data_IF_150379920581
#
_entry.id   IF_150379920581
#
_cell.length_a   1.000
_cell.length_b   1.000
_cell.length_c   1.000
_cell.angle_alpha   90.00
_cell.angle_beta   90.00
_cell.angle_gamma   90.00
#
_symmetry.space_group_name_H-M   'P 1'
#
loop_
_entity.id
_entity.type
_entity.pdbx_description
1 polymer ?
#
# COMPACT_ATOMS: atom_id res chain seq x y z
N UNK A 1 5.14 -16.01 37.68
CA UNK A 1 5.82 -14.79 38.28
C UNK A 1 6.53 -14.10 37.11
N UNK A 2 6.39 -14.37 35.95
CA UNK A 2 7.05 -13.11 35.18
C UNK A 2 6.01 -12.85 34.11
N UNK A 3 5.06 -13.11 33.98
CA UNK A 3 4.00 -12.30 33.41
C UNK A 3 3.93 -11.04 33.08
N UNK A 4 3.60 -10.50 34.60
CA UNK A 4 3.31 -9.07 35.15
C UNK A 4 4.76 -7.84 34.92
N UNK A 5 5.98 -8.33 34.22
CA UNK A 5 7.15 -7.57 34.21
C UNK A 5 6.50 -6.94 32.52
N UNK A 6 6.08 -7.59 31.87
CA UNK A 6 5.91 -6.65 30.34
C UNK A 6 4.98 -5.97 30.83
N UNK A 7 4.24 -5.99 31.05
CA UNK A 7 3.09 -4.91 31.33
C UNK A 7 3.35 -3.42 31.91
N UNK A 8 4.43 -3.28 32.25
CA UNK A 8 4.75 -1.82 32.83
C UNK A 8 5.74 -1.20 32.29
N UNK A 9 6.54 -1.46 31.14
CA UNK A 9 7.21 -1.07 29.91
C UNK A 9 6.79 0.24 29.38
N UNK A 10 5.50 0.74 29.29
CA UNK A 10 5.29 1.85 28.41
C UNK A 10 4.04 2.54 29.04
N UNK A 11 3.66 2.82 30.40
CA UNK A 11 2.50 2.85 31.14
C UNK A 11 1.31 3.12 30.51
N UNK A 12 0.84 2.67 29.48
CA UNK A 12 -0.45 2.58 28.81
C UNK A 12 -1.58 1.52 29.43
N UNK A 13 -2.29 2.08 29.33
CA UNK A 13 -3.72 1.09 30.16
C UNK A 13 -3.76 -0.26 29.38
N UNK A 14 -4.64 -1.56 30.06
CA UNK A 14 -4.49 -2.53 29.35
C UNK A 14 -5.04 -2.41 28.04
N UNK A 15 -6.21 -1.50 28.10
CA UNK A 15 -7.26 -1.93 26.91
C UNK A 15 -6.79 -0.81 25.68
N UNK A 16 -5.64 -0.02 26.26
CA UNK A 16 -4.93 0.75 24.52
C UNK A 16 -4.27 -0.42 24.18
N UNK A 17 -3.26 -0.88 24.57
CA UNK A 17 -2.32 -2.00 24.08
C UNK A 17 -3.01 -2.90 23.61
N UNK A 18 -4.09 -3.72 24.25
CA UNK A 18 -5.00 -4.55 23.24
C UNK A 18 -5.39 -4.43 22.26
N UNK A 19 -5.93 -2.84 22.21
CA UNK A 19 -6.01 -2.21 20.49
C UNK A 19 -5.52 -2.20 20.00
N UNK A 20 -4.53 -1.81 20.42
CA UNK A 20 -2.98 -1.65 19.79
C UNK A 20 -3.10 -3.14 18.93
N UNK A 21 -2.32 -4.02 19.80
CA UNK A 21 -2.38 -5.53 18.85
C UNK A 21 -3.56 -6.12 18.45
N UNK A 22 -4.56 -5.81 18.35
CA UNK A 22 -6.30 -6.03 17.66
C UNK A 22 -5.93 -5.21 16.11
N UNK A 23 -5.19 -4.16 16.22
CA UNK A 23 -5.03 -3.46 14.84
C UNK A 23 -4.21 -3.56 14.19
N UNK A 24 -3.16 -4.12 15.05
CA UNK A 24 -1.68 -4.49 13.85
C UNK A 24 -2.05 -6.11 13.54
N UNK A 25 -3.00 -6.74 14.02
CA UNK A 25 -3.21 -7.60 13.83
C UNK A 25 -4.38 -8.16 12.40
N UNK A 26 -5.30 -7.00 12.72
CA UNK A 26 -5.77 -6.25 11.12
C UNK A 26 -5.46 -5.78 9.98
N UNK A 27 -4.62 -5.21 10.60
CA UNK A 27 -3.70 -4.39 9.12
C UNK A 27 -2.66 -5.40 8.78
N UNK A 28 -1.83 -6.46 9.20
CA UNK A 28 -1.13 -7.69 9.21
C UNK A 28 -2.19 -8.38 7.94
N UNK A 29 -3.45 -8.78 8.45
CA UNK A 29 -4.41 -9.78 7.94
C UNK A 29 -4.95 -8.81 6.66
N UNK A 30 -4.90 -7.18 6.67
CA UNK A 30 -5.04 -6.31 5.74
C UNK A 30 -4.21 -6.58 4.40
N UNK A 31 -2.86 -6.64 5.11
CA UNK A 31 -1.63 -6.98 3.83
C UNK A 31 -1.46 -8.32 3.33
N UNK A 32 -2.07 -8.89 3.74
CA UNK A 32 -2.28 -10.59 3.42
C UNK A 32 -2.95 -10.72 2.44
N UNK A 33 -4.48 -9.58 2.95
CA UNK A 33 -5.63 -9.73 1.40
C UNK A 33 -5.05 -9.29 0.37
N UNK A 34 -5.24 -7.94 0.43
CA UNK A 34 -3.99 -7.73 -0.75
C UNK A 34 -3.22 -8.02 -1.63
N UNK A 35 -1.99 -9.22 -0.72
CA UNK A 35 -1.18 -9.93 -1.16
C UNK A 35 -1.61 -10.96 -1.88
N UNK A 36 -3.07 -12.07 -1.39
CA UNK A 36 -3.57 -12.61 -2.22
C UNK A 36 -4.80 -12.59 -3.24
N UNK A 37 -4.89 -10.68 -3.23
CA UNK A 37 -6.05 -10.14 -4.35
C UNK A 37 -4.83 -10.21 -5.47
N UNK A 38 -3.50 -9.28 -5.42
CA UNK A 38 -2.70 -9.00 -6.33
C UNK A 38 -2.45 -10.16 -6.69
N UNK A 39 -2.06 -11.77 -6.34
CA UNK A 39 -2.26 -12.57 -6.98
C UNK A 39 -3.22 -13.01 -8.07
N UNK A 40 -4.36 -13.14 -7.56
CA UNK A 40 -5.62 -13.13 -8.14
C UNK A 40 -5.51 -12.21 -9.41
N UNK A 41 -5.59 -10.95 -9.26
CA UNK A 41 -5.74 -9.97 -10.14
C UNK A 41 -4.99 -10.44 -11.26
N UNK A 42 -3.68 -10.54 -11.14
CA UNK A 42 -2.21 -10.57 -11.81
C UNK A 42 -2.40 -11.76 -13.43
N UNK A 43 -3.65 -12.66 -12.52
CA UNK A 43 -4.26 -14.11 -13.18
C UNK A 43 -5.63 -13.60 -14.33
N UNK A 44 -6.04 -12.48 -13.23
CA UNK A 44 -7.43 -12.06 -14.39
C UNK A 44 -7.47 -11.35 -15.32
N UNK A 45 -6.47 -10.31 -15.15
CA UNK A 45 -5.51 -9.16 -15.57
C UNK A 45 -4.55 -9.41 -17.22
N UNK A 46 -3.91 -10.38 -16.66
CA UNK A 46 -3.25 -11.23 -17.94
C UNK A 46 -4.82 -11.43 -18.64
N UNK A 47 -5.27 -12.15 -18.04
CA UNK A 47 -6.56 -12.89 -19.19
C UNK A 47 -7.11 -11.46 -19.48
N UNK A 48 -7.29 -10.80 -19.19
CA UNK A 48 -8.29 -9.52 -19.81
C UNK A 48 -7.25 -8.55 -20.84
N UNK A 49 -6.00 -8.60 -20.60
CA UNK A 49 -4.71 -7.78 -21.16
C UNK A 49 -4.81 -8.97 -22.98
N UNK A 50 -5.17 -9.38 -22.20
CA UNK A 50 -4.96 -11.10 -23.51
C UNK A 50 -6.34 -10.76 -24.48
N UNK A 51 -6.98 -10.20 -24.30
CA UNK A 51 -8.26 -10.45 -24.89
C UNK A 51 -9.15 -9.34 -25.33
N UNK A 52 -8.80 -8.23 -25.05
CA UNK A 52 -9.50 -6.97 -25.49
C UNK A 52 -8.82 -5.58 -25.43
N UNK A 53 -7.47 -5.14 -24.68
CA UNK A 53 -7.58 -3.37 -24.44
C UNK A 53 -6.22 -3.21 -24.78
N UNK A 54 -5.07 -3.75 -24.78
CA UNK A 54 -3.27 -2.79 -24.75
C UNK A 54 -3.65 -1.82 -25.68
N UNK A 55 -4.35 -2.22 -26.86
CA UNK A 55 -4.29 -0.71 -27.89
C UNK A 55 -5.44 0.47 -27.79
N UNK A 56 -6.51 -0.29 -26.79
CA UNK A 56 -7.78 0.91 -26.30
C UNK A 56 -6.63 1.63 -24.91
N UNK A 57 -6.00 0.51 -24.15
CA UNK A 57 -5.78 1.69 -22.45
C UNK A 57 -4.62 2.53 -23.29
N UNK A 58 -3.86 3.10 -24.38
CA UNK A 58 -3.32 4.09 -24.66
C UNK A 58 -4.06 5.47 -25.13
N UNK A 59 -5.27 5.12 -25.67
CA UNK A 59 -6.20 6.10 -26.09
C UNK A 59 -7.37 6.66 -24.87
N UNK A 60 -7.60 5.90 -23.98
CA UNK A 60 -8.07 6.05 -22.66
C UNK A 60 -7.48 7.07 -21.74
N UNK A 61 -7.43 7.94 -21.00
CA UNK A 61 -6.64 8.63 -19.77
C UNK A 61 -7.37 7.41 -19.02
N UNK A 62 -6.18 6.82 -18.16
CA UNK A 62 -6.60 5.96 -16.81
C UNK A 62 -6.95 6.82 -15.60
N UNK A 63 -8.26 6.15 -15.31
CA UNK A 63 -9.12 6.78 -14.49
C UNK A 63 -7.86 6.73 -12.93
N UNK A 64 -8.29 7.28 -12.11
CA UNK A 64 -7.33 7.84 -10.79
C UNK A 64 -7.51 6.02 -10.05
N UNK A 65 -8.88 5.79 -10.16
CA UNK A 65 -9.46 4.35 -9.41
C UNK A 65 -8.37 3.04 -10.63
N UNK A 66 -8.53 3.32 -11.45
CA UNK A 66 -7.47 2.14 -12.10
C UNK A 66 -6.40 1.95 -12.33
N UNK A 67 -5.48 3.18 -12.31
CA UNK A 67 -3.78 3.40 -11.71
C UNK A 67 -3.90 2.87 -10.21
N UNK A 68 -4.47 3.43 -9.11
CA UNK A 68 -4.58 2.92 -8.14
C UNK A 68 -4.38 1.44 -7.99
N UNK A 69 -5.58 0.74 -8.47
CA UNK A 69 -5.21 -0.63 -8.72
C UNK A 69 -4.24 -1.01 -9.11
N UNK A 70 -4.17 -0.49 -10.07
CA UNK A 70 -2.74 -1.45 -11.01
C UNK A 70 -1.58 -0.69 -10.30
N UNK A 71 -1.52 0.00 -9.37
CA UNK A 71 -0.26 -0.44 -8.31
C UNK A 71 0.27 -0.82 -7.67
N UNK A 72 -0.71 -1.90 -6.92
CA UNK A 72 -0.59 -2.75 -6.62
C UNK A 72 -0.45 -4.11 -6.96
N UNK A 73 0.19 -4.03 -8.37
CA UNK A 73 0.37 -5.26 -8.74
C UNK A 73 2.22 -5.34 -8.64
N UNK A 74 2.56 -3.90 -8.39
CA UNK A 74 3.38 -4.18 -7.83
C UNK A 74 3.92 -4.36 -6.67
N UNK A 75 5.31 -5.37 -5.99
CA UNK A 75 4.88 -5.59 -4.74
C UNK A 75 5.70 -4.66 -3.80
N UNK A 76 6.82 -4.10 -4.75
CA UNK A 76 7.58 -2.74 -3.97
C UNK A 76 6.41 -1.56 -4.09
N UNK A 77 5.31 -1.31 -4.77
CA UNK A 77 4.35 -0.13 -4.68
C UNK A 77 3.56 -0.69 -3.51
N UNK A 78 3.18 -1.56 -3.31
CA UNK A 78 2.00 -1.98 -2.43
C UNK A 78 2.64 -1.89 -0.72
N UNK A 79 3.94 -2.25 -0.84
CA UNK A 79 5.02 -2.20 0.28
C UNK A 79 5.39 -0.98 0.67
N UNK A 80 5.05 0.29 -0.30
CA UNK A 80 5.23 1.40 0.15
C UNK A 80 4.13 1.70 0.58
N UNK A 81 2.72 1.82 0.20
CA UNK A 81 1.38 2.30 0.57
C UNK A 81 1.19 1.53 1.77
N UNK A 82 1.67 0.50 2.39
CA UNK A 82 1.25 -0.19 3.35
C UNK A 82 2.27 0.13 4.52
N UNK A 83 3.05 0.26 4.11
CA UNK A 83 4.31 1.42 5.08
C UNK A 83 3.93 2.66 5.34
N UNK A 84 3.15 3.26 4.28
CA UNK A 84 2.70 4.76 4.69
C UNK A 84 1.47 4.64 5.38
N UNK A 85 0.32 3.23 5.42
CA UNK A 85 -0.69 3.37 6.29
C UNK A 85 -0.56 2.64 7.60
N UNK A 86 0.86 2.38 7.87
CA UNK A 86 1.66 1.89 9.26
C UNK A 86 1.64 3.02 10.13
N UNK A 87 2.28 4.23 9.32
CA UNK A 87 2.73 5.37 10.11
C UNK A 87 1.59 6.51 9.65
N UNK A 88 0.78 6.19 9.50
CA UNK A 88 -0.63 7.08 9.67
C UNK A 88 -1.00 6.35 10.85
N UNK A 89 -1.44 5.25 10.77
CA UNK A 89 -2.11 4.67 12.16
C UNK A 89 -1.43 5.22 13.53
N UNK A 90 0.08 4.71 13.80
CA UNK A 90 0.65 4.86 14.61
C UNK A 90 0.77 6.01 14.68
N UNK A 91 0.73 7.05 14.28
CA UNK A 91 1.08 8.49 13.91
C UNK A 91 0.01 8.93 14.72
N UNK A 92 -1.45 8.16 14.32
CA UNK A 92 -2.99 8.72 15.26
C UNK A 92 -2.65 8.31 16.75
N UNK A 93 -2.07 6.93 17.17
CA UNK A 93 -2.03 6.57 18.70
C UNK A 93 -1.09 7.27 19.17
N UNK A 94 -0.26 8.12 18.31
CA UNK A 94 0.73 8.92 19.28
C UNK A 94 0.46 10.24 18.91
N UNK A 95 -0.95 10.55 18.47
CA UNK A 95 -1.74 11.88 18.94
C UNK A 95 -2.61 11.75 20.20
N UNK A 96 -3.28 10.33 19.91
CA UNK A 96 -4.38 9.91 21.26
C UNK A 96 -3.33 9.77 22.49
N UNK A 97 -2.02 9.62 22.45
CA UNK A 97 -1.24 9.58 23.82
C UNK A 97 -0.51 10.71 23.98
N UNK A 98 -0.49 11.57 23.23
CA UNK A 98 -0.25 12.81 23.27
C UNK A 98 -1.24 13.92 24.10
N UNK A 99 -1.81 13.45 24.67
CA UNK A 99 -3.27 14.12 24.66
C UNK A 99 -3.77 13.22 26.30
N UNK A 100 -3.23 12.18 26.63
CA UNK A 100 -3.19 11.73 27.94
C UNK A 100 -2.17 11.14 28.73
N UNK A 101 -1.71 11.81 29.57
CA UNK A 101 -1.45 13.45 29.77
C UNK A 101 -0.94 14.39 28.59
N UNK A 102 -1.44 15.55 28.41
CA UNK A 102 -0.84 16.56 27.57
C UNK A 102 0.49 16.79 27.05
N UNK A 103 1.52 16.26 26.20
CA UNK A 103 2.49 15.98 25.88
C UNK A 103 2.67 17.07 24.56
N UNK A 104 3.10 18.27 24.61
CA UNK A 104 3.38 18.41 23.15
C UNK A 104 4.72 18.28 22.32
N UNK A 105 5.73 17.11 22.84
CA UNK A 105 7.06 16.73 22.26
C UNK A 105 6.18 15.63 21.48
N UNK A 106 5.57 14.98 22.40
CA UNK A 106 5.09 13.70 21.44
C UNK A 106 3.69 14.09 20.34
N UNK A 107 3.10 15.24 20.39
CA UNK A 107 2.04 15.59 19.73
C UNK A 107 3.20 16.46 18.09
N UNK A 108 4.21 16.81 18.68
CA UNK A 108 5.42 17.09 17.46
C UNK A 108 5.65 15.73 16.66
N UNK A 109 5.90 14.69 17.43
CA UNK A 109 6.48 13.82 16.63
C UNK A 109 5.41 12.85 15.75
N UNK A 110 4.20 13.27 16.41
CA UNK A 110 3.35 12.57 15.88
C UNK A 110 2.75 13.27 14.47
N UNK A 111 2.96 14.82 14.61
CA UNK A 111 2.72 15.47 13.31
C UNK A 111 4.25 15.18 12.19
N UNK A 112 5.57 14.66 12.28
CA UNK A 112 5.96 14.93 11.83
C UNK A 112 6.26 12.93 11.08
N UNK A 113 5.73 12.40 11.75
CA UNK A 113 5.30 11.04 11.62
C UNK A 113 4.33 11.17 10.33
N UNK A 114 2.99 11.78 10.60
CA UNK A 114 1.96 12.15 10.22
C UNK A 114 2.82 12.31 8.33
N UNK A 115 3.45 13.43 8.40
CA UNK A 115 4.11 14.05 7.42
C UNK A 115 4.99 13.41 6.23
N UNK A 116 5.44 12.34 6.96
CA UNK A 116 6.69 10.94 6.44
C UNK A 116 5.41 10.14 5.67
N UNK A 117 4.29 9.60 6.43
CA UNK A 117 3.23 8.65 6.01
C UNK A 117 2.73 9.48 4.40
N UNK A 118 2.47 11.14 4.31
CA UNK A 118 2.18 11.73 3.67
C UNK A 118 3.02 11.55 2.00
N UNK A 119 4.32 12.08 2.64
CA UNK A 119 5.40 12.09 1.65
C UNK A 119 5.91 10.22 0.99
N UNK A 120 5.91 9.11 1.72
CA UNK A 120 5.58 8.07 1.42
C UNK A 120 4.19 7.82 0.79
N UNK A 121 3.16 8.23 0.47
CA UNK A 121 2.21 8.08 -0.38
C UNK A 121 2.04 8.65 -1.55
N UNK A 122 2.28 10.28 -1.18
CA UNK A 122 3.08 10.72 -2.84
C UNK A 122 4.47 10.21 -3.63
N UNK A 123 5.17 9.63 -2.87
CA UNK A 123 6.30 8.57 -3.54
C UNK A 123 5.30 7.75 -4.28
N UNK A 124 4.86 6.87 -3.75
CA UNK A 124 4.14 5.79 -4.30
C UNK A 124 3.46 5.90 -5.40
N UNK A 125 2.76 6.86 -5.47
CA UNK A 125 1.86 7.70 -6.45
C UNK A 125 2.58 7.72 -7.52
N UNK A 126 3.72 8.91 -7.43
CA UNK A 126 5.08 8.91 -8.23
C UNK A 126 5.45 7.87 -8.97
N UNK A 127 5.86 6.98 -8.26
CA UNK A 127 6.50 5.75 -8.77
C UNK A 127 5.31 4.64 -9.40
N UNK A 128 4.40 4.74 -9.07
CA UNK A 128 2.86 3.91 -9.86
C UNK A 128 2.74 4.03 -11.45
N UNK A 129 3.47 5.55 -11.62
CA UNK A 129 3.26 5.96 -12.91
C UNK A 129 4.39 5.58 -13.98
N UNK A 130 5.10 5.26 -13.27
CA UNK A 130 6.76 4.76 -14.21
C UNK A 130 6.51 3.03 -13.84
N UNK A 131 6.43 2.56 -13.42
CA UNK A 131 5.34 1.20 -13.38
C UNK A 131 4.66 0.58 -14.16
N UNK A 132 3.59 1.82 -14.24
CA UNK A 132 2.46 1.27 -15.23
C UNK A 132 3.05 1.39 -16.54
N UNK A 133 3.33 2.55 -17.09
CA UNK A 133 3.88 2.66 -18.26
C UNK A 133 4.89 2.21 -19.01
N UNK A 134 6.02 1.49 -18.05
CA UNK A 134 6.87 0.59 -18.48
C UNK A 134 6.50 -0.40 -18.42
N UNK A 135 5.33 -1.39 -17.46
CA UNK A 135 4.31 -2.55 -17.95
C UNK A 135 3.92 -2.35 -19.57
N UNK A 136 3.26 -1.37 -19.72
CA UNK A 136 2.70 -0.77 -21.08
C UNK A 136 3.48 -1.43 -22.53
N UNK A 137 4.55 -0.36 -22.27
CA UNK A 137 5.47 -0.75 -23.05
C UNK A 137 5.99 -1.84 -23.31
N UNK A 138 6.48 -2.71 -21.71
CA UNK A 138 6.31 -4.21 -22.25
C UNK A 138 5.45 -5.09 -23.18
N UNK A 139 4.68 -4.82 -22.68
CA UNK A 139 3.03 -5.67 -23.37
C UNK A 139 2.81 -5.30 -24.80
N UNK A 140 3.40 -3.70 -25.42
CA UNK A 140 3.07 -3.90 -26.75
C UNK A 140 4.50 -3.95 -27.66
N UNK A 141 5.23 -4.31 -27.00
CA UNK A 141 6.62 -5.05 -27.60
C UNK A 141 6.12 -6.77 -27.74
N UNK A 142 5.65 -6.94 -26.89
CA UNK A 142 5.43 -8.85 -26.91
C UNK A 142 4.11 -9.22 -28.02
N UNK A 143 2.90 -8.13 -27.70
CA UNK A 143 2.28 -8.37 -28.87
C UNK A 143 2.58 -7.81 -30.59
N UNK A 144 3.68 -7.17 -30.29
CA UNK A 144 4.36 -7.21 -31.62
C UNK A 144 5.27 -7.79 -32.46
N UNK A 145 5.79 -8.38 -31.37
CA UNK A 145 6.30 -9.65 -31.48
C UNK A 145 5.32 -10.94 -32.34
N UNK A 146 4.39 -11.15 -30.77
CA UNK A 146 3.34 -12.03 -31.65
C UNK A 146 2.86 -11.95 -33.24
N UNK A 147 2.22 -10.28 -33.11
CA UNK A 147 1.89 -10.39 -34.42
C UNK A 147 2.75 -10.48 -35.94
N UNK A 148 3.81 -10.38 -35.62
CA UNK A 148 4.87 -10.38 -36.58
C UNK A 148 5.24 -11.86 -36.86
N UNK A 149 5.06 -12.89 -35.91
CA UNK A 149 5.64 -14.46 -36.11
C UNK A 149 3.87 -14.93 -36.57
N UNK A 150 2.86 -14.31 -36.31
CA UNK A 150 1.87 -15.06 -37.10
C UNK A 150 1.24 -14.66 -38.59
N UNK A 151 1.79 -13.62 -39.02
CA UNK A 151 2.26 -13.06 -40.52
C UNK A 151 2.91 -13.54 -41.18
N UNK A 152 4.06 -14.79 -41.13
CA UNK A 152 5.02 -15.95 -41.62
C UNK A 152 3.98 -16.99 -41.60
#
# INVERSE_FOLDING_TARGET
MYIQRIEYIFGIEKEVFYIIIFELTVLFLMILWIKTRSLRLKRKVMKLIQEAEVLKIRRRPMSYGDRFILSFSSSSIAIMYGVAMIISVVSIFITIMAFQPYDPILLGFSFLMYSVGIIIMFLSWRKSKYYINREIERLERDIRRYKADYKR
#
